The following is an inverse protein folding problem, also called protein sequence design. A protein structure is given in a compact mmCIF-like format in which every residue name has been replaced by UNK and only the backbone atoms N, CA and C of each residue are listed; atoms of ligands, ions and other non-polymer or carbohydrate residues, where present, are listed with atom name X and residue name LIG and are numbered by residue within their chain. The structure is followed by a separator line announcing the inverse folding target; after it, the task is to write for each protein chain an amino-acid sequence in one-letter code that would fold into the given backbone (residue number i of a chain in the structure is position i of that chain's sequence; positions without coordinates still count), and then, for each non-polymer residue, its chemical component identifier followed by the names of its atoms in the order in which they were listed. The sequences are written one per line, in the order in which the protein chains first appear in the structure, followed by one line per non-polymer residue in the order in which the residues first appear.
data_IF_931848517745
#
_entry.id   IF_931848517745
#
_cell.length_a   1.000
_cell.length_b   1.000
_cell.length_c   1.000
_cell.angle_alpha   90.00
_cell.angle_beta   90.00
_cell.angle_gamma   90.00
#
_symmetry.space_group_name_H-M   'P 1'
#
loop_
_entity.id
_entity.type
_entity.pdbx_description
1 polymer ?
#
# COMPACT_ATOMS: atom_id res chain seq x y z
N UNK A 1 8.03 -9.27 10.72
CA UNK A 1 7.09 -9.73 11.51
C UNK A 1 6.14 -11.28 11.94
N UNK A 2 5.18 -11.38 10.53
CA UNK A 2 4.96 -12.65 10.71
C UNK A 2 4.76 -13.45 9.60
N UNK A 3 5.76 -13.05 8.85
CA UNK A 3 6.70 -14.00 8.44
C UNK A 3 7.73 -14.82 8.81
N UNK A 4 8.61 -14.17 9.60
CA UNK A 4 9.66 -14.68 10.68
C UNK A 4 8.93 -15.95 11.26
N UNK A 5 7.49 -15.75 11.62
CA UNK A 5 7.03 -17.00 13.00
C UNK A 5 6.63 -18.16 11.46
N UNK A 6 6.09 -17.42 10.55
CA UNK A 6 6.25 -18.56 9.18
C UNK A 6 7.56 -19.83 8.76
N UNK A 7 8.69 -18.86 8.76
CA UNK A 7 10.11 -19.41 8.31
C UNK A 7 10.57 -20.18 9.85
N UNK A 8 10.00 -19.82 10.56
CA UNK A 8 10.67 -21.08 12.18
C UNK A 8 9.63 -21.68 12.25
N UNK A 9 7.84 -21.98 12.23
CA UNK A 9 7.21 -22.96 11.99
C UNK A 9 7.78 -23.80 11.13
N UNK A 10 8.14 -23.59 9.68
CA UNK A 10 8.61 -24.65 8.78
C UNK A 10 10.01 -25.09 9.08
N UNK A 11 11.13 -24.49 9.68
CA UNK A 11 12.40 -25.30 10.21
C UNK A 11 12.41 -26.21 11.08
N UNK A 12 11.23 -25.89 12.21
CA UNK A 12 10.57 -26.59 13.09
C UNK A 12 10.02 -27.55 12.87
N UNK A 13 9.29 -27.75 11.86
CA UNK A 13 8.76 -28.93 11.08
C UNK A 13 9.51 -29.76 10.94
N UNK A 14 10.04 -29.10 9.77
CA UNK A 14 11.46 -29.48 8.50
C UNK A 14 12.53 -30.32 9.75
N UNK A 15 12.72 -30.54 11.02
CA UNK A 15 13.57 -30.93 11.75
C UNK A 15 13.06 -32.16 12.98
N UNK A 16 11.48 -31.96 12.67
CA UNK A 16 10.64 -33.09 13.23
C UNK A 16 10.78 -34.19 12.32
N UNK A 17 11.52 -35.18 12.80
CA UNK A 17 11.28 -36.44 11.84
C UNK A 17 10.58 -37.41 12.67
N UNK A 18 9.53 -36.99 13.37
CA UNK A 18 9.13 -37.98 14.05
C UNK A 18 8.03 -38.77 13.35
N UNK A 19 7.79 -39.32 11.88
CA UNK A 19 6.81 -39.92 11.34
C UNK A 19 5.76 -39.17 10.92
N UNK A 20 5.16 -38.55 11.64
CA UNK A 20 4.07 -37.49 11.76
C UNK A 20 3.35 -36.98 10.75
N UNK A 21 2.26 -36.89 10.53
CA UNK A 21 1.92 -36.40 8.89
C UNK A 21 2.52 -34.78 9.22
N UNK A 22 2.56 -34.17 7.90
CA UNK A 22 3.12 -33.13 7.85
C UNK A 22 1.95 -31.91 8.41
N UNK A 23 0.36 -31.95 8.37
CA UNK A 23 -0.09 -31.24 9.12
C UNK A 23 -0.28 -31.51 10.93
N UNK A 24 0.82 -32.57 11.18
CA UNK A 24 0.47 -32.77 12.60
C UNK A 24 1.73 -31.78 13.01
N UNK A 25 2.70 -32.41 12.73
CA UNK A 25 3.98 -31.38 12.67
C UNK A 25 3.80 -29.83 12.88
N UNK A 26 2.91 -29.08 11.63
CA UNK A 26 2.91 -27.54 11.86
C UNK A 26 1.82 -27.62 12.71
N UNK A 27 0.90 -28.36 13.21
CA UNK A 27 0.19 -28.05 14.58
C UNK A 27 0.85 -28.00 15.70
N UNK A 28 1.93 -28.52 16.10
CA UNK A 28 3.08 -29.17 17.13
C UNK A 28 4.10 -27.85 17.11
N UNK A 29 4.33 -27.12 15.96
CA UNK A 29 5.38 -26.20 16.08
C UNK A 29 4.71 -24.91 16.11
N UNK A 30 3.21 -25.07 15.93
CA UNK A 30 2.94 -23.48 16.12
C UNK A 30 2.03 -23.73 17.69
N UNK A 31 2.16 -24.35 18.14
CA UNK A 31 1.65 -24.77 19.40
C UNK A 31 2.64 -24.52 20.61
N UNK A 32 3.70 -24.51 20.34
CA UNK A 32 5.35 -24.11 21.27
C UNK A 32 5.22 -22.99 21.63
N UNK A 33 5.57 -22.76 22.89
CA UNK A 33 5.75 -21.02 23.20
C UNK A 33 6.93 -20.59 22.43
N UNK A 34 7.96 -21.35 22.00
CA UNK A 34 8.90 -20.56 21.28
C UNK A 34 8.63 -19.69 19.86
N UNK A 35 7.53 -20.25 19.76
CA UNK A 35 6.57 -19.04 18.81
C UNK A 35 6.06 -18.10 18.93
N UNK A 36 5.86 -18.02 19.98
CA UNK A 36 6.21 -16.52 20.44
C UNK A 36 6.69 -15.47 20.28
N UNK A 37 8.00 -15.81 20.37
CA UNK A 37 9.56 -15.13 19.86
C UNK A 37 9.45 -14.59 18.54
N UNK A 38 8.72 -15.11 17.92
CA UNK A 38 9.11 -15.06 16.21
C UNK A 38 8.23 -13.98 15.99
N UNK A 39 7.18 -13.45 17.03
CA UNK A 39 6.08 -12.66 16.29
C UNK A 39 4.47 -12.95 16.87
N UNK A 40 3.84 -11.82 16.40
CA UNK A 40 1.60 -12.34 16.60
C UNK A 40 1.75 -13.50 16.09
N UNK A 41 0.94 -14.54 16.66
CA UNK A 41 -0.02 -15.81 15.34
C UNK A 41 -0.63 -14.88 14.19
N UNK A 42 -0.19 -16.03 13.31
CA UNK A 42 -0.47 -15.00 11.68
C UNK A 42 -2.14 -15.58 11.71
N UNK A 43 -2.62 -14.00 11.18
CA UNK A 43 -3.98 -13.99 10.74
C UNK A 43 -4.93 -15.08 10.18
N UNK A 44 -6.11 -15.30 9.74
CA UNK A 44 -6.66 -16.11 9.27
C UNK A 44 -6.55 -16.01 7.55
N UNK A 45 -6.78 -14.47 7.50
CA UNK A 45 -6.93 -13.59 6.48
C UNK A 45 -5.05 -13.18 5.44
N UNK A 46 -4.29 -13.76 6.38
CA UNK A 46 -2.76 -13.02 6.00
C UNK A 46 -2.34 -14.67 4.99
N UNK A 47 -1.47 -13.97 3.98
CA UNK A 47 -0.33 -15.12 3.07
C UNK A 47 0.09 -16.04 4.08
N UNK A 48 0.98 -15.95 4.88
CA UNK A 48 1.51 -16.88 6.40
C UNK A 48 0.71 -18.37 6.61
N UNK A 49 -0.66 -17.72 7.05
CA UNK A 49 -1.87 -18.60 7.64
C UNK A 49 -2.12 -19.47 6.19
N UNK A 50 -2.15 -19.07 5.22
CA UNK A 50 -2.78 -19.58 4.06
C UNK A 50 -1.99 -20.67 3.28
N UNK A 51 -0.73 -19.87 3.47
CA UNK A 51 0.37 -21.15 3.05
C UNK A 51 0.72 -22.74 4.10
N UNK A 52 0.25 -22.02 5.11
CA UNK A 52 0.79 -23.13 6.17
C UNK A 52 -0.76 -24.44 6.01
N UNK A 53 -1.84 -23.57 5.84
CA UNK A 53 -3.31 -24.49 5.67
C UNK A 53 -2.65 -25.45 4.05
N UNK A 54 -2.54 -24.57 3.16
CA UNK A 54 -2.51 -25.21 1.93
C UNK A 54 -1.17 -26.46 2.21
N UNK A 55 -0.07 -25.79 2.93
CA UNK A 55 0.85 -26.95 3.29
C UNK A 55 0.60 -28.26 3.63
N UNK A 56 -0.31 -27.72 4.78
CA UNK A 56 -1.38 -28.58 5.93
C UNK A 56 -2.30 -30.27 4.60
N UNK A 57 -2.71 -29.50 3.54
CA UNK A 57 -3.40 -30.13 2.73
C UNK A 57 -3.38 -30.39 1.87
N UNK A 58 -1.61 -30.94 1.85
CA UNK A 58 -1.13 -31.51 0.37
C UNK A 58 -1.43 -33.01 0.58
N UNK A 59 -2.10 -33.37 -0.71
CA UNK A 59 -2.58 -35.04 -0.30
C UNK A 59 -1.19 -35.70 -0.59
N UNK A 60 -0.01 -36.02 -1.25
CA UNK A 60 0.95 -36.23 -1.60
C UNK A 60 2.07 -36.04 -0.39
N UNK A 61 2.69 -36.99 0.13
CA UNK A 61 3.77 -36.57 1.54
C UNK A 61 5.05 -36.16 1.04
N UNK A 62 5.27 -36.56 -0.39
CA UNK A 62 7.01 -36.30 -1.04
C UNK A 62 6.58 -34.61 -1.58
N UNK A 63 5.85 -34.88 -1.97
CA UNK A 63 5.37 -33.40 -2.47
C UNK A 63 5.17 -32.35 -1.79
N UNK A 64 4.64 -32.84 -0.46
CA UNK A 64 4.79 -31.97 1.08
C UNK A 64 5.73 -31.54 1.62
N UNK A 65 7.06 -33.05 1.71
CA UNK A 65 7.96 -32.89 2.23
C UNK A 65 8.97 -31.70 1.33
N UNK A 66 9.06 -31.98 0.12
CA UNK A 66 10.13 -31.16 -1.13
C UNK A 66 8.92 -29.72 -1.19
N UNK A 67 8.22 -29.22 -0.54
CA UNK A 67 7.74 -28.03 -0.63
C UNK A 67 7.81 -27.45 1.08
N UNK A 68 7.82 -28.30 2.08
CA UNK A 68 8.79 -27.90 3.09
C UNK A 68 10.04 -27.48 3.00
N UNK A 69 10.80 -28.15 2.60
CA UNK A 69 12.10 -28.30 2.24
C UNK A 69 12.39 -26.85 1.54
N UNK A 70 11.37 -26.57 0.82
CA UNK A 70 11.71 -25.52 -0.22
C UNK A 70 11.38 -23.90 0.89
N UNK A 71 10.36 -24.30 2.08
CA UNK A 71 9.67 -22.85 2.61
C UNK A 71 10.71 -22.65 4.01
N UNK A 72 11.29 -23.95 4.29
CA UNK A 72 12.36 -23.61 5.68
C UNK A 72 13.64 -22.47 5.32
N UNK A 73 14.42 -23.25 3.96
CA UNK A 73 14.81 -22.08 3.05
C UNK A 73 14.96 -20.94 3.16
N UNK A 74 13.51 -20.40 3.04
CA UNK A 74 13.42 -19.04 2.34
C UNK A 74 13.15 -18.29 3.80
N UNK A 75 14.28 -16.69 3.45
CA UNK A 75 14.43 -15.83 4.39
C UNK A 75 13.17 -14.67 4.73
N UNK A 76 11.87 -15.04 4.10
CA UNK A 76 10.81 -14.03 3.67
C UNK A 76 10.66 -12.87 5.01
N UNK A 77 11.46 -12.90 6.49
CA UNK A 77 10.62 -11.75 7.48
C UNK A 77 11.59 -10.53 6.96
N UNK A 78 13.21 -10.12 6.55
CA UNK A 78 13.28 -9.20 6.41
C UNK A 78 13.11 -8.39 4.76
N UNK A 79 12.99 -9.29 4.22
CA UNK A 79 12.61 -8.64 2.68
C UNK A 79 10.98 -8.25 2.74
N UNK A 80 9.91 -8.52 3.40
CA UNK A 80 8.54 -8.20 3.18
C UNK A 80 8.04 -7.11 4.42
N UNK A 81 9.06 -6.14 4.96
CA UNK A 81 8.98 -5.20 5.44
C UNK A 81 8.55 -4.11 5.02
N UNK A 82 7.06 -3.72 5.51
CA UNK A 82 6.62 -2.51 4.54
C UNK A 82 7.80 -1.51 4.73
N UNK A 83 8.25 -0.38 4.02
CA UNK A 83 9.70 0.58 4.53
C UNK A 83 8.67 1.41 4.92
N UNK A 84 9.51 2.15 6.11
CA UNK A 84 9.71 3.01 6.95
C UNK A 84 9.68 4.21 6.71
N UNK A 85 9.62 3.99 4.82
CA UNK A 85 8.95 5.88 4.14
C UNK A 85 7.83 6.12 3.53
N UNK A 86 7.32 4.73 3.38
CA UNK A 86 5.97 4.52 3.13
C UNK A 86 4.90 5.46 4.38
N UNK A 87 5.24 4.73 5.38
CA UNK A 87 4.88 5.25 6.72
C UNK A 87 4.69 6.97 7.13
N UNK A 88 6.11 7.10 6.63
CA UNK A 88 6.23 9.26 6.98
C UNK A 88 5.56 9.75 6.19
N UNK A 89 5.22 9.31 4.72
CA UNK A 89 4.68 10.47 3.56
C UNK A 89 3.18 9.67 3.59
N UNK A 90 2.67 8.63 4.17
CA UNK A 90 1.44 8.70 4.79
C UNK A 90 0.84 9.77 5.36
N UNK A 91 1.68 10.22 7.20
CA UNK A 91 1.66 11.09 7.98
C UNK A 91 1.83 12.11 7.23
N UNK A 92 3.02 12.93 6.57
CA UNK A 92 2.85 14.10 5.76
C UNK A 92 1.66 14.19 5.02
N UNK A 93 1.05 13.66 4.64
CA UNK A 93 -0.64 14.02 3.36
C UNK A 93 -1.29 13.70 4.19
N UNK A 94 -1.28 13.24 5.40
CA UNK A 94 -2.55 13.43 6.68
C UNK A 94 -2.47 14.54 7.14
N UNK A 95 -1.17 15.13 7.35
CA UNK A 95 -0.97 16.60 8.00
C UNK A 95 -1.34 17.53 6.94
N UNK A 96 -0.73 17.66 6.20
CA UNK A 96 -0.99 18.56 4.83
C UNK A 96 -2.49 18.55 4.40
N UNK A 97 -2.95 17.45 4.44
CA UNK A 97 -5.38 17.83 4.68
C UNK A 97 -5.65 18.48 5.65
N UNK A 98 -5.28 18.09 7.00
CA UNK A 98 -5.63 18.74 7.91
C UNK A 98 -4.84 20.16 8.15
N UNK A 99 -4.37 20.97 7.81
CA UNK A 99 -3.61 21.99 7.39
C UNK A 99 -4.32 22.82 6.63
N UNK A 100 -4.42 22.42 5.45
CA UNK A 100 -5.24 22.51 4.40
C UNK A 100 -6.83 23.02 4.76
N UNK A 101 -7.79 22.18 5.11
CA UNK A 101 -8.81 22.25 6.13
C UNK A 101 -9.30 23.76 6.83
N UNK A 102 -8.07 23.83 7.48
CA UNK A 102 -7.56 24.63 8.90
C UNK A 102 -7.83 26.09 8.53
N UNK A 103 -6.65 26.20 7.23
CA UNK A 103 -6.29 27.47 6.60
C UNK A 103 -7.91 28.15 5.43
N UNK A 104 -8.45 26.96 5.19
CA UNK A 104 -9.88 26.90 4.33
C UNK A 104 -10.77 27.53 4.77
N UNK A 105 -11.04 26.76 6.32
CA UNK A 105 -12.16 27.15 7.03
C UNK A 105 -11.86 28.52 7.45
N UNK A 106 -10.58 29.09 8.21
CA UNK A 106 -9.77 30.29 8.79
C UNK A 106 -10.38 31.31 7.12
N UNK A 107 -10.08 31.17 6.13
CA UNK A 107 -11.10 31.44 5.36
C UNK A 107 -11.97 31.95 5.02
N UNK A 108 -12.71 30.97 5.27
CA UNK A 108 -14.14 31.13 4.65
C UNK A 108 -15.12 31.67 5.76
N UNK A 109 -14.70 31.40 7.25
CA UNK A 109 -15.45 31.92 8.52
C UNK A 109 -15.05 33.00 9.04
N UNK A 110 -13.66 33.42 8.75
CA UNK A 110 -13.01 35.15 9.26
C UNK A 110 -12.91 35.84 7.91
N UNK A 111 -12.29 35.56 6.92
CA UNK A 111 -11.36 36.33 5.98
C UNK A 111 -12.84 36.98 5.08
N UNK A 112 -13.20 35.81 4.19
CA UNK A 112 -14.48 36.09 3.31
C UNK A 112 -15.27 37.22 3.82
N UNK A 113 -16.26 37.09 5.30
CA UNK A 113 -17.51 38.11 5.68
C UNK A 113 -16.66 39.29 6.38
N UNK A 114 -15.34 39.22 6.92
CA UNK A 114 -14.70 40.57 7.28
C UNK A 114 -15.20 41.23 6.08
N UNK A 115 -14.14 40.60 5.39
CA UNK A 115 -13.78 41.72 4.16
C UNK A 115 -15.43 42.36 3.12
N UNK A 116 -15.93 41.66 3.27
CA UNK A 116 -17.72 41.56 2.17
C UNK A 116 -18.35 42.44 3.07
N UNK A 117 -18.18 42.52 4.76
CA UNK A 117 -18.76 43.48 5.33
C UNK A 117 -18.02 45.14 5.58
N UNK A 118 -16.74 44.76 5.34
CA UNK A 118 -16.23 46.06 5.07
C UNK A 118 -15.92 46.98 3.59
N UNK A 119 -16.22 46.03 2.51
CA UNK A 119 -16.70 46.68 1.30
C UNK A 119 -18.10 47.45 1.04
N UNK A 120 -18.87 46.39 2.05
CA UNK A 120 -20.40 47.06 2.24
C UNK A 120 -20.83 47.90 3.20
N UNK A 121 -20.07 48.28 3.94
CA UNK A 121 -20.09 49.20 4.80
C UNK A 121 -19.16 50.57 3.96
N UNK A 122 -18.25 50.19 2.69
CA UNK A 122 -17.74 51.50 2.01
C UNK A 122 -18.21 51.77 0.54
N UNK A 123 -20.21 51.22 0.24
CA UNK A 123 -20.46 51.17 -0.44
C UNK A 123 -19.70 50.72 -1.68
N UNK A 124 -18.86 49.83 -2.04
CA UNK A 124 -17.58 49.41 -2.73
C UNK A 124 -17.82 47.79 -3.62
N UNK A 125 -18.55 48.21 -4.76
CA UNK A 125 -18.12 46.77 -5.31
C UNK A 125 -17.33 45.61 -5.36
N UNK A 126 -17.39 45.20 -5.06
CA UNK A 126 -16.57 43.90 -4.75
C UNK A 126 -15.72 43.47 -6.13
N UNK A 127 -14.19 43.31 -6.37
CA UNK A 127 -13.52 43.35 -7.16
C UNK A 127 -13.97 42.36 -7.56
N UNK A 128 -13.37 41.90 -9.39
CA UNK A 128 -13.79 41.15 -10.23
C UNK A 128 -13.67 39.65 -9.92
N UNK A 129 -12.32 39.84 -9.14
CA UNK A 129 -11.73 38.58 -8.84
C UNK A 129 -11.69 37.95 -7.34
N UNK A 130 -12.55 38.64 -6.84
CA UNK A 130 -12.83 38.25 -5.45
C UNK A 130 -14.10 37.77 -5.91
N UNK A 131 -15.18 38.40 -6.43
CA UNK A 131 -15.90 37.55 -6.56
C UNK A 131 -16.44 36.44 -7.57
N UNK A 132 -15.41 36.04 -8.12
CA UNK A 132 -14.99 35.06 -8.99
C UNK A 132 -14.59 33.98 -8.10
N UNK A 133 -13.52 34.41 -7.61
CA UNK A 133 -13.05 33.11 -6.11
C UNK A 133 -14.11 33.24 -5.04
N UNK A 134 -15.24 33.51 -4.68
CA UNK A 134 -16.77 33.50 -3.77
C UNK A 134 -17.36 32.35 -4.37
N UNK A 135 -17.64 32.76 -6.04
CA UNK A 135 -18.78 31.67 -6.55
C UNK A 135 -17.63 30.64 -6.93
N UNK A 136 -16.90 30.19 -7.18
CA UNK A 136 -16.53 29.08 -7.79
C UNK A 136 -15.34 28.00 -6.22
N UNK A 137 -15.33 29.34 -4.96
CA UNK A 137 -14.51 28.66 -3.99
C UNK A 137 -15.00 27.37 -3.32
N UNK A 138 -16.49 26.86 -3.74
CA UNK A 138 -16.87 25.36 -3.42
C UNK A 138 -16.62 24.37 -4.15
N UNK A 139 -15.97 24.64 -5.52
CA UNK A 139 -15.66 23.77 -6.40
C UNK A 139 -14.19 23.57 -6.53
N UNK A 140 -14.00 24.48 -6.02
CA UNK A 140 -12.00 24.79 -5.80
C UNK A 140 -11.62 23.65 -4.61
N UNK A 141 -12.27 23.76 -3.24
CA UNK A 141 -12.58 23.45 -2.18
C UNK A 141 -12.64 21.87 -2.81
N UNK A 142 -13.53 21.20 -3.23
CA UNK A 142 -14.11 20.14 -3.91
C UNK A 142 -13.42 19.37 -4.15
N UNK A 143 -12.81 19.94 -5.58
CA UNK A 143 -11.97 19.63 -6.39
C UNK A 143 -10.16 18.89 -5.69
N UNK A 144 -9.64 19.88 -4.91
CA UNK A 144 -8.83 19.76 -3.83
C UNK A 144 -9.50 18.40 -3.04
N UNK A 145 -10.19 18.83 -2.06
CA UNK A 145 -10.84 17.50 -1.29
C UNK A 145 -11.07 16.25 -2.25
N UNK A 146 -11.58 16.46 -3.24
CA UNK A 146 -11.28 14.90 -3.86
C UNK A 146 -9.89 14.47 -4.19
N UNK A 147 -9.16 15.54 -4.40
CA UNK A 147 -7.42 14.78 -4.80
C UNK A 147 -6.98 14.75 -3.62
N UNK A 148 -7.08 15.10 -2.72
CA UNK A 148 -6.18 14.25 -1.30
C UNK A 148 -7.10 13.63 -0.62
N UNK A 149 -8.04 13.06 -0.77
CA UNK A 149 -8.78 12.22 -0.61
C UNK A 149 -8.85 10.60 -1.50
N UNK A 150 -8.65 11.06 -2.87
CA UNK A 150 -8.08 9.83 -3.65
C UNK A 150 -6.61 9.83 -2.74
N UNK A 151 -5.70 10.69 -2.90
CA UNK A 151 -4.52 10.13 -2.36
C UNK A 151 -4.43 9.40 -1.56
N UNK A 152 -5.20 10.13 -0.56
CA UNK A 152 -4.74 9.20 0.87
C UNK A 152 -5.46 7.65 0.40
N UNK A 153 -6.88 7.46 0.02
CA UNK A 153 -7.15 6.53 -0.12
C UNK A 153 -6.26 4.98 -0.86
N UNK A 154 -5.81 5.80 -2.23
CA UNK A 154 -4.21 5.16 -2.67
C UNK A 154 -3.28 4.65 -2.07
N UNK A 155 -3.00 5.42 -0.91
CA UNK A 155 -1.54 5.16 0.14
C UNK A 155 -2.15 4.41 1.31
N UNK A 156 -3.86 4.42 1.36
CA UNK A 156 -4.55 3.03 2.48
C UNK A 156 -4.32 1.76 1.60
N UNK A 157 -4.78 1.66 0.35
CA UNK A 157 -5.11 0.70 -0.57
C UNK A 157 -3.35 -0.24 -0.57
N UNK A 158 -2.41 0.76 -0.77
CA UNK A 158 -0.98 0.38 -0.91
C UNK A 158 -0.89 -0.11 0.29
N UNK A 159 -0.89 0.32 1.71
CA UNK A 159 -0.91 -0.19 3.09
C UNK A 159 -1.23 -1.39 3.11
N UNK A 160 -2.85 -1.59 2.52
CA UNK A 160 -3.00 -3.17 2.29
C UNK A 160 -2.74 -4.17 2.01
N UNK A 161 -2.06 -3.87 0.22
CA UNK A 161 -1.05 -4.94 -0.06
C UNK A 161 -0.09 -4.84 0.80
N UNK A 162 0.74 -4.18 1.27
CA UNK A 162 1.72 -4.13 2.22
C UNK A 162 1.39 -5.41 3.54
N UNK A 163 0.37 -5.16 3.78
CA UNK A 163 -0.63 -6.11 4.70
C UNK A 163 -0.64 -8.04 4.80
N UNK A 164 -0.15 -8.12 2.85
CA UNK A 164 -0.23 -9.64 2.45
C UNK A 164 -1.66 -10.29 2.81
N UNK A 165 -2.85 -9.49 2.83
CA UNK A 165 -3.67 -9.70 3.16
C UNK A 165 -4.12 -10.70 1.38
N UNK A 166 -4.97 -11.64 1.94
CA UNK A 166 -5.47 -12.69 0.27
C UNK A 166 -6.38 -11.75 0.01
N UNK A 167 -6.18 -11.99 -1.08
CA UNK A 167 -7.25 -11.08 -2.22
C UNK A 167 -7.60 -9.70 -2.17
N UNK A 168 -6.87 -9.33 -1.81
CA UNK A 168 -6.64 -7.70 -1.26
C UNK A 168 -6.28 -6.76 -3.01
N UNK A 169 -5.69 -7.62 -3.69
CA UNK A 169 -5.44 -7.00 -5.18
C UNK A 169 -6.76 -7.51 -5.90
N UNK A 170 -7.79 -7.57 -5.88
CA UNK A 170 -9.23 -7.93 -6.48
C UNK A 170 -9.94 -6.96 -5.93
N UNK A 171 -9.91 -6.35 -5.26
CA UNK A 171 -11.09 -5.43 -4.81
C UNK A 171 -11.08 -4.25 -5.79
N UNK A 172 -12.26 -3.64 -5.98
CA UNK A 172 -12.75 -2.28 -7.11
C UNK A 172 -11.14 -1.56 -6.85
N UNK A 173 -11.55 -1.03 -5.53
CA UNK A 173 -10.83 0.16 -5.24
C UNK A 173 -9.85 -0.52 -5.22
N UNK A 174 -8.71 -1.71 -5.26
CA UNK A 174 -7.16 -1.62 -5.58
C UNK A 174 -7.37 -1.82 -7.16
N UNK A 175 -8.13 -2.06 -8.02
CA UNK A 175 -8.30 -1.88 -9.59
C UNK A 175 -8.22 -0.34 -9.79
N UNK A 176 -9.32 0.84 -9.37
CA UNK A 176 -8.96 2.00 -9.86
C UNK A 176 -7.99 2.84 -8.62
N UNK A 177 -7.63 2.43 -7.62
CA UNK A 177 -6.65 3.53 -7.06
C UNK A 177 -5.01 3.12 -6.93
N UNK A 178 -4.74 1.71 -7.39
CA UNK A 178 -3.27 1.19 -7.76
C UNK A 178 -2.99 1.30 -8.67
N UNK A 179 -1.96 1.90 -9.42
CA UNK A 179 -1.06 1.84 -10.57
C UNK A 179 -0.99 -0.39 -10.99
N UNK A 180 -1.16 -0.13 -12.09
CA UNK A 180 -1.52 -1.52 -12.46
C UNK A 180 -0.14 -2.27 -12.41
N UNK A 181 1.20 -1.82 -12.47
CA UNK A 181 2.58 -2.17 -12.43
C UNK A 181 2.49 -2.29 -11.00
N UNK A 182 1.99 -1.93 -9.86
CA UNK A 182 2.01 -2.73 -8.33
C UNK A 182 1.16 -3.83 -8.05
N UNK A 183 0.04 -3.83 -8.75
CA UNK A 183 -0.72 -5.15 -8.94
C UNK A 183 -0.18 -6.59 -9.86
N UNK A 184 0.46 -5.81 -10.96
CA UNK A 184 1.23 -6.80 -11.64
C UNK A 184 2.31 -7.51 -10.55
N UNK A 185 3.48 -6.89 -10.29
CA UNK A 185 4.30 -6.89 -8.94
C UNK A 185 3.87 -8.12 -8.01
N UNK A 186 2.66 -7.67 -7.06
CA UNK A 186 1.72 -8.41 -6.17
C UNK A 186 1.81 -9.64 -7.04
N UNK A 187 1.16 -9.38 -7.72
CA UNK A 187 0.81 -10.94 -8.28
C UNK A 187 1.63 -11.83 -8.69
N UNK A 188 2.61 -11.26 -8.77
CA UNK A 188 4.19 -12.11 -9.61
C UNK A 188 4.58 -12.51 -7.96
N UNK A 189 4.77 -12.00 -7.49
CA UNK A 189 5.34 -12.20 -5.80
C UNK A 189 4.56 -13.22 -5.09
N UNK A 190 2.87 -13.28 -5.35
CA UNK A 190 1.83 -14.21 -4.45
C UNK A 190 2.04 -15.56 -5.70
N UNK A 191 2.37 -15.37 -6.77
CA UNK A 191 2.40 -16.38 -7.59
C UNK A 191 3.86 -17.72 -7.58
N UNK A 192 4.73 -16.53 -7.20
CA UNK A 192 6.20 -17.06 -6.74
C UNK A 192 6.23 -18.11 -5.26
N UNK A 193 5.46 -17.20 -4.54
CA UNK A 193 5.26 -17.80 -3.12
C UNK A 193 4.29 -19.21 -2.78
N UNK A 194 3.47 -19.10 -3.95
CA UNK A 194 2.74 -20.06 -3.92
C UNK A 194 2.61 -21.54 -4.94
N UNK A 195 4.23 -21.19 -5.70
CA UNK A 195 4.64 -21.98 -6.50
C UNK A 195 4.60 -23.36 -5.70
N UNK A 196 5.10 -23.91 -4.76
CA UNK A 196 5.73 -24.89 -4.03
C UNK A 196 4.54 -25.56 -3.16
N UNK A 197 3.50 -24.93 -3.19
CA UNK A 197 2.18 -25.66 -2.89
C UNK A 197 1.27 -25.49 -4.26
N UNK A 198 1.35 -25.63 -5.56
CA UNK A 198 0.32 -25.49 -6.31
C UNK A 198 0.69 -26.79 -6.77
N UNK A 199 -0.18 -27.42 -7.14
CA UNK A 199 -0.72 -28.51 -8.26
C UNK A 199 -0.03 -28.49 -9.44
N UNK A 200 0.57 -29.32 -9.80
CA UNK A 200 1.94 -29.53 -10.87
C UNK A 200 1.22 -29.21 -12.77
N UNK A 201 -0.29 -29.87 -12.20
CA UNK A 201 -1.08 -29.87 -13.27
C UNK A 201 -1.56 -28.51 -13.72
N UNK A 202 -2.13 -28.06 -12.71
CA UNK A 202 -2.76 -26.31 -12.28
C UNK A 202 -1.67 -25.48 -13.05
N UNK A 203 -0.31 -25.71 -13.21
CA UNK A 203 0.74 -24.40 -14.11
C UNK A 203 0.18 -23.70 -15.35
N UNK A 204 0.21 -24.43 -16.31
CA UNK A 204 0.18 -24.43 -17.88
C UNK A 204 0.13 -23.30 -18.01
N UNK A 205 -1.25 -22.35 -17.55
CA UNK A 205 -1.62 -21.00 -18.37
C UNK A 205 -1.47 -19.76 -17.68
N UNK A 206 -1.14 -19.59 -16.41
CA UNK A 206 -1.73 -18.02 -15.95
C UNK A 206 -0.57 -17.36 -15.42
N UNK A 207 0.63 -17.64 -15.71
CA UNK A 207 1.90 -16.79 -14.87
C UNK A 207 3.25 -16.79 -15.79
N UNK A 208 4.10 -15.90 -16.03
CA UNK A 208 4.99 -16.04 -16.52
C UNK A 208 6.46 -16.75 -15.46
N UNK A 209 6.04 -16.50 -14.26
CA UNK A 209 6.51 -16.73 -12.78
C UNK A 209 6.94 -17.72 -12.79
N UNK A 210 5.72 -18.85 -12.98
CA UNK A 210 5.31 -20.05 -13.06
C UNK A 210 6.19 -21.30 -13.52
N UNK A 211 6.21 -20.13 -14.85
CA UNK A 211 6.82 -21.00 -16.45
C UNK A 211 7.76 -21.14 -15.83
N UNK A 212 9.09 -19.42 -15.10
CA UNK A 212 10.28 -19.56 -15.02
C UNK A 212 10.99 -20.59 -14.10
N UNK A 213 9.98 -20.80 -12.92
CA UNK A 213 10.19 -21.34 -11.58
C UNK A 213 10.04 -22.73 -11.87
N UNK A 214 9.02 -23.11 -12.93
CA UNK A 214 8.96 -24.96 -13.53
C UNK A 214 10.50 -24.89 -14.45
N UNK A 215 11.13 -24.47 -15.17
CA UNK A 215 12.48 -24.00 -16.20
C UNK A 215 13.38 -24.45 -14.90
N UNK A 216 13.59 -23.74 -13.47
CA UNK A 216 14.55 -23.96 -12.56
C UNK A 216 14.54 -25.03 -12.12
N UNK A 217 13.42 -25.61 -11.70
CA UNK A 217 13.25 -27.01 -11.18
C UNK A 217 13.82 -27.86 -12.18
N UNK A 218 13.31 -27.99 -13.62
CA UNK A 218 13.87 -29.11 -15.08
C UNK A 218 15.06 -28.48 -14.72
N UNK A 219 16.03 -27.68 -14.38
CA UNK A 219 17.30 -27.80 -14.69
C UNK A 219 18.07 -28.06 -13.59
N UNK A 220 17.34 -28.75 -12.30
CA UNK A 220 18.22 -28.96 -10.98
C UNK A 220 19.06 -27.78 -9.87
N UNK A 221 18.31 -26.40 -10.47
CA UNK A 221 18.44 -25.40 -9.80
C UNK A 221 17.50 -25.26 -8.57
N UNK A 222 18.36 -24.44 -7.60
CA UNK A 222 17.75 -24.14 -6.28
C UNK A 222 16.81 -23.74 -5.85
N UNK A 223 15.56 -24.32 -6.11
CA UNK A 223 14.41 -23.39 -6.37
C UNK A 223 14.33 -22.48 -4.83
N UNK A 224 14.35 -22.17 -3.80
CA UNK A 224 14.66 -21.99 -2.69
C UNK A 224 15.18 -20.42 -3.02
N UNK A 225 16.65 -20.55 -3.34
CA UNK A 225 17.76 -19.39 -4.05
C UNK A 225 16.66 -18.61 -4.83
N UNK A 226 16.10 -18.96 -5.93
CA UNK A 226 15.19 -18.38 -6.91
C UNK A 226 13.96 -17.64 -6.90
N UNK A 227 13.18 -18.45 -5.47
CA UNK A 227 12.22 -18.14 -5.49
C UNK A 227 12.23 -16.63 -4.33
N UNK A 228 13.31 -16.82 -3.72
CA UNK A 228 13.92 -15.93 -2.64
C UNK A 228 14.45 -14.42 -3.72
N UNK A 229 15.32 -14.76 -4.59
CA UNK A 229 15.44 -13.69 -5.28
C UNK A 229 14.58 -13.33 -5.91
N UNK A 230 13.51 -13.72 -6.80
CA UNK A 230 12.45 -13.31 -7.38
C UNK A 230 11.58 -12.47 -6.70
N UNK A 231 10.99 -13.16 -5.22
CA UNK A 231 10.28 -12.25 -4.42
C UNK A 231 11.17 -10.93 -4.21
N UNK A 232 12.64 -10.55 -3.94
CA UNK A 232 13.11 -10.05 -3.61
C UNK A 232 12.72 -8.72 -4.72
N UNK A 233 13.29 -8.85 -5.54
CA UNK A 233 13.12 -8.19 -7.24
C UNK A 233 11.65 -7.35 -7.37
N UNK A 234 10.60 -8.56 -7.27
CA UNK A 234 9.75 -8.00 -7.31
C UNK A 234 8.91 -7.21 -6.38
N UNK A 235 9.26 -7.61 -4.74
CA UNK A 235 9.35 -6.39 -3.83
C UNK A 235 9.77 -5.33 -3.75
N UNK A 236 11.08 -5.17 -4.40
CA UNK A 236 11.62 -3.88 -4.85
C UNK A 236 11.00 -3.23 -6.15
N UNK A 237 10.74 -3.53 -7.24
CA UNK A 237 9.89 -3.43 -7.75
C UNK A 237 8.64 -2.57 -7.78
N UNK A 238 7.57 -3.32 -6.85
CA UNK A 238 6.72 -3.35 -5.95
C UNK A 238 6.73 -1.70 -5.06
N UNK A 239 7.63 -1.59 -4.36
CA UNK A 239 8.55 -0.46 -3.53
C UNK A 239 8.31 1.20 -4.30
N UNK A 240 9.21 0.72 -5.55
CA UNK A 240 9.59 1.58 -6.56
C UNK A 240 8.08 2.01 -7.15
N UNK A 241 7.16 1.44 -7.57
CA UNK A 241 6.18 1.51 -7.98
C UNK A 241 5.57 2.40 -7.21
N UNK A 242 5.09 2.00 -5.91
CA UNK A 242 4.27 2.74 -4.91
C UNK A 242 4.93 4.29 -4.85
N UNK A 243 6.26 4.10 -4.44
CA UNK A 243 7.22 5.80 -4.43
C UNK A 243 6.48 6.37 -5.08
N UNK A 244 6.85 6.03 -6.95
CA UNK A 244 6.67 6.68 -7.89
C UNK A 244 5.06 7.19 -7.62
N UNK A 245 4.41 6.66 -7.58
CA UNK A 245 2.84 6.76 -7.49
C UNK A 245 2.70 7.89 -6.64
N UNK A 246 3.04 7.92 -5.28
CA UNK A 246 3.38 8.42 -4.01
C UNK A 246 3.59 10.24 -4.42
N UNK A 247 5.05 10.11 -5.29
CA UNK A 247 5.41 11.13 -5.22
C UNK A 247 4.65 11.61 -6.46
N UNK A 248 4.52 11.43 -7.56
CA UNK A 248 3.50 11.48 -8.74
C UNK A 248 1.89 12.25 -7.55
N UNK A 249 1.98 11.80 -6.99
CA UNK A 249 0.47 12.30 -5.89
C UNK A 249 0.56 13.41 -5.08
N UNK A 250 2.14 13.57 -4.85
CA UNK A 250 2.59 14.42 -3.88
C UNK A 250 2.56 16.00 -4.48
N UNK A 251 3.47 15.60 -5.99
CA UNK A 251 3.77 17.10 -6.81
C UNK A 251 2.45 17.31 -7.07
N UNK A 252 1.29 16.87 -7.31
CA UNK A 252 -0.04 17.24 -7.84
C UNK A 252 -0.30 18.21 -7.07
N UNK A 253 -0.75 17.46 -5.35
CA UNK A 253 -1.10 17.74 -4.76
C UNK A 253 -0.34 19.39 -4.31
N UNK A 254 0.97 19.17 -4.62
CA UNK A 254 1.56 20.63 -4.39
C UNK A 254 1.77 21.85 -5.40
N UNK A 255 1.66 21.61 -6.56
CA UNK A 255 1.35 22.33 -7.83
C UNK A 255 -0.59 22.75 -7.61
N UNK A 256 -1.05 21.67 -6.92
CA UNK A 256 -2.85 22.40 -6.75
C UNK A 256 -2.66 23.68 -5.85
N UNK A 257 -1.99 23.03 -4.58
CA UNK A 257 -1.90 23.94 -3.37
C UNK A 257 -0.97 25.42 -3.73
N UNK A 258 -0.27 25.05 -4.74
CA UNK A 258 0.50 26.61 -5.21
C UNK A 258 -0.33 27.03 -6.02
N UNK A 259 -1.12 27.08 -6.79
CA UNK A 259 -2.22 27.59 -7.30
C UNK A 259 -3.41 28.20 -6.95
N UNK A 260 -3.60 27.49 -5.51
CA UNK A 260 -4.97 28.22 -4.37
C UNK A 260 -3.99 29.11 -3.54
N UNK A 261 -2.95 29.22 -3.62
CA UNK A 261 -2.23 29.82 -2.61
C UNK A 261 -2.25 31.47 -3.55
N UNK A 262 -1.57 31.06 -4.62
CA UNK A 262 -1.69 32.46 -5.32
C UNK A 262 -2.87 33.05 -6.12
N UNK A 263 -3.89 32.09 -5.71
CA UNK A 263 -5.20 32.34 -5.74
C UNK A 263 -6.05 33.42 -4.57
N UNK A 264 -5.04 32.60 -3.94
CA UNK A 264 -5.67 33.44 -2.35
C UNK A 264 -5.21 34.92 -1.95
N UNK A 265 -3.88 34.76 -2.17
CA UNK A 265 -2.94 36.31 -2.28
C UNK A 265 -3.74 36.91 -3.28
N UNK A 266 -3.98 36.82 -4.05
CA UNK A 266 -4.54 37.72 -5.78
C UNK A 266 -6.12 38.16 -4.86
N UNK A 267 -6.72 37.20 -4.56
CA UNK A 267 -7.76 37.40 -3.74
C UNK A 267 -8.28 38.47 -2.67
N UNK A 268 -7.25 38.22 -2.02
CA UNK A 268 -7.09 38.68 -0.16
C UNK A 268 -6.22 40.18 -0.55
N UNK A 269 -4.94 40.09 -1.38
CA UNK A 269 -5.00 41.46 -1.96
C UNK A 269 -5.05 42.19 -2.60
N UNK A 270 -6.31 42.46 -3.37
CA UNK A 270 -6.78 42.70 -4.74
C UNK A 270 -7.65 43.97 -3.82
N UNK A 271 -8.42 43.51 -2.51
CA UNK A 271 -9.22 44.55 -2.37
C UNK A 271 -8.32 45.26 -1.36
N UNK A 272 -7.22 44.73 -0.74
CA UNK A 272 -6.61 46.11 0.03
C UNK A 272 -6.02 47.30 -0.79
N UNK A 273 -5.57 46.58 -2.11
CA UNK A 273 -4.91 47.76 -3.10
C UNK A 273 -6.35 48.76 -3.35
N UNK A 274 -7.18 48.60 -3.94
CA UNK A 274 -8.20 49.13 -4.01
C UNK A 274 -9.10 49.82 -3.06
N UNK A 275 -8.98 49.40 -1.84
CA UNK A 275 -9.08 50.11 -0.51
C UNK A 275 -8.06 50.87 -0.46
N UNK A 276 -6.40 51.05 -0.36
CA UNK A 276 -5.45 51.79 -0.69
C UNK A 276 -5.38 52.94 -1.60
N UNK A 277 -6.06 52.60 -2.86
CA UNK A 277 -6.48 53.71 -3.64
C UNK A 277 -7.79 54.68 -3.44
N UNK A 278 -8.35 53.82 -2.86
CA UNK A 278 -9.86 54.92 -2.58
C UNK A 278 -9.75 55.43 -0.92
N UNK A 279 -8.45 55.69 -0.23
CA UNK A 279 -8.35 56.19 0.79
C UNK A 279 -7.01 57.82 0.58
#
# INVERSE_FOLDING_TARGET
MTWDRFGYICRQAGNDSSGASLAARLEQAQSEQACSLYGPAPKADSWPAQLLTRLAAIPDPDNAERALNTYQQLNLGRQLEAPVKFKRALAYLAYVTFVFYMVAGIYQFKITPTFSDLLNNLEMAPPAYLALYQTYWSLFILAISLLILLALLSALQMRRLFQFKVNAHDSLACRLLVLPSCRRAYRQMADALQYPTLDRHALSEQSPVLRHLQQVEERGMDLAIEIQALTEVQMQGFLQACEKQLKALTTLVAVVVIVAVMMFLTSAYAPIFSLGEAI
#
